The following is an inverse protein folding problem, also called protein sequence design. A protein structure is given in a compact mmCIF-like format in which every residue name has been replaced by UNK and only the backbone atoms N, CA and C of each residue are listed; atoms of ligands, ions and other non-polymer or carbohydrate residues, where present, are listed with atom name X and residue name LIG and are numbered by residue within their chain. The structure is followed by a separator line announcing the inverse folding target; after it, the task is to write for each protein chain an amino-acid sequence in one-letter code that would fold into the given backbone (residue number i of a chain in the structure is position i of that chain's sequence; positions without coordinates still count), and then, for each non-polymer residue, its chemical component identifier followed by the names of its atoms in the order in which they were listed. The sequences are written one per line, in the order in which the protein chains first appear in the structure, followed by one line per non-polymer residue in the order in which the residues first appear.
data_IF_965179745457
#
_entry.id   IF_965179745457
#
_cell.length_a   1.000
_cell.length_b   1.000
_cell.length_c   1.000
_cell.angle_alpha   90.00
_cell.angle_beta   90.00
_cell.angle_gamma   90.00
#
_symmetry.space_group_name_H-M   'P 1'
#
loop_
_entity.id
_entity.type
_entity.pdbx_description
1 polymer ?
#
# COMPACT_ATOMS: atom_id res chain seq x y z
N UNK A 1 -0.10 4.31 -17.87
CA UNK A 1 0.77 4.16 -16.68
C UNK A 1 0.01 2.37 -16.05
N UNK A 2 1.20 1.78 -16.11
CA UNK A 2 0.83 0.17 -15.84
C UNK A 2 0.41 0.34 -14.33
N UNK A 3 -0.31 -0.23 -13.93
CA UNK A 3 -1.02 0.10 -12.36
C UNK A 3 0.66 -0.68 -11.26
N UNK A 4 1.50 -1.33 -11.64
CA UNK A 4 3.08 -1.14 -11.01
C UNK A 4 3.63 0.33 -10.62
N UNK A 5 3.91 0.71 -12.42
CA UNK A 5 4.33 1.93 -12.36
C UNK A 5 3.98 3.32 -11.16
N UNK A 6 2.30 3.01 -11.16
CA UNK A 6 1.55 3.57 -10.47
C UNK A 6 1.76 3.65 -9.20
N UNK A 7 2.15 2.51 -8.82
CA UNK A 7 2.76 2.10 -7.09
C UNK A 7 3.74 2.27 -6.82
N UNK A 8 5.14 2.30 -7.99
CA UNK A 8 6.21 2.89 -7.73
C UNK A 8 6.28 4.05 -7.58
N UNK A 9 6.04 5.08 -8.29
CA UNK A 9 5.67 6.33 -8.15
C UNK A 9 5.05 6.70 -6.96
N UNK A 10 4.31 6.31 -6.61
CA UNK A 10 3.18 6.38 -5.11
C UNK A 10 4.18 6.13 -4.08
N UNK A 11 4.87 4.59 -3.76
CA UNK A 11 5.84 4.48 -2.87
C UNK A 11 7.05 5.24 -2.71
N UNK A 12 7.78 6.30 -3.98
CA UNK A 12 8.82 6.84 -3.85
C UNK A 12 9.76 6.09 -4.42
N UNK A 13 9.47 4.61 -5.31
CA UNK A 13 10.35 3.85 -6.30
C UNK A 13 10.28 2.35 -5.55
N UNK A 14 10.63 1.67 -6.43
CA UNK A 14 10.40 0.05 -6.66
C UNK A 14 10.72 -0.65 -5.48
N UNK A 15 11.89 -0.22 -4.92
CA UNK A 15 12.52 -0.60 -3.68
C UNK A 15 11.78 -0.35 -2.25
N UNK A 16 11.09 0.84 -2.20
CA UNK A 16 9.93 1.28 -1.32
C UNK A 16 8.96 0.31 -0.88
N UNK A 17 8.65 -0.45 -2.07
CA UNK A 17 7.66 -1.43 -2.18
C UNK A 17 7.91 -2.95 -1.17
N UNK A 18 9.41 -2.96 -0.70
CA UNK A 18 9.23 -4.51 0.09
C UNK A 18 8.84 -4.24 1.53
N UNK A 19 7.78 -5.36 1.38
CA UNK A 19 7.71 -5.73 2.80
C UNK A 19 8.68 -6.57 3.15
N UNK A 20 9.45 -6.66 4.24
CA UNK A 20 10.64 -7.72 4.88
C UNK A 20 9.83 -8.04 5.82
N UNK A 21 10.10 -10.09 5.82
CA UNK A 21 9.99 -11.22 6.47
C UNK A 21 11.52 -11.52 6.51
N UNK A 22 11.42 -11.54 7.89
CA UNK A 22 13.21 -11.29 8.61
C UNK A 22 14.31 -11.31 8.22
N UNK A 23 15.34 -11.78 7.96
CA UNK A 23 16.75 -11.15 7.32
C UNK A 23 17.02 -11.53 6.03
N UNK A 24 16.50 -11.87 4.84
CA UNK A 24 16.31 -12.67 3.59
C UNK A 24 15.35 -12.57 2.80
N UNK A 25 13.97 -12.27 3.39
CA UNK A 25 12.84 -12.24 2.68
C UNK A 25 11.97 -11.57 2.63
N UNK A 26 12.11 -11.07 1.02
CA UNK A 26 11.12 -9.46 1.47
C UNK A 26 9.94 -9.99 0.10
N UNK A 27 9.02 -9.42 -0.02
CA UNK A 27 7.83 -9.38 -1.19
C UNK A 27 7.71 -8.01 -1.57
N UNK A 28 6.97 -7.55 -2.42
CA UNK A 28 6.58 -6.76 -3.52
C UNK A 28 4.90 -6.32 -2.94
N UNK A 29 4.93 -5.56 -2.02
CA UNK A 29 3.87 -4.40 -1.59
C UNK A 29 3.23 -3.90 -2.30
N UNK A 30 1.38 -3.40 -2.51
CA UNK A 30 0.83 -2.53 -3.21
C UNK A 30 0.44 -1.84 -2.43
N UNK A 31 -0.15 -0.45 -2.31
CA UNK A 31 -1.20 -0.11 -1.25
C UNK A 31 -2.60 -0.44 -2.95
N UNK A 32 -3.86 -0.92 -1.68
CA UNK A 32 -5.34 -1.58 -2.38
C UNK A 32 -6.46 -0.51 -1.44
N UNK A 33 -6.77 0.47 -2.09
CA UNK A 33 -7.71 1.17 -1.85
C UNK A 33 -9.28 0.58 -2.23
N UNK A 34 -9.50 1.28 -0.80
CA UNK A 34 -11.52 0.18 -0.69
C UNK A 34 -12.11 1.52 -0.13
N UNK A 35 -13.59 1.96 -1.09
CA UNK A 35 -14.61 3.24 -0.58
C UNK A 35 -15.47 1.81 0.08
N UNK A 36 -15.50 2.37 1.53
CA UNK A 36 -16.92 1.56 2.12
C UNK A 36 -18.08 2.29 1.83
N UNK A 37 -19.25 1.79 1.65
CA UNK A 37 -20.60 1.96 1.34
C UNK A 37 -21.21 3.22 1.82
N UNK A 38 -20.22 3.78 2.93
CA UNK A 38 -20.55 5.49 3.24
C UNK A 38 -19.81 6.60 2.78
N UNK A 39 -19.08 6.17 1.93
CA UNK A 39 -18.50 7.21 0.95
C UNK A 39 -17.58 8.39 1.48
N UNK A 40 -17.58 8.41 2.75
CA UNK A 40 -16.82 9.76 3.09
C UNK A 40 -15.29 9.26 3.16
N UNK A 41 -15.15 8.06 3.17
CA UNK A 41 -13.34 8.20 3.30
C UNK A 41 -13.21 6.65 2.60
N UNK A 42 -11.54 6.91 2.62
CA UNK A 42 -11.33 5.55 1.62
C UNK A 42 -10.04 4.83 2.57
N UNK A 43 -10.33 3.95 2.65
CA UNK A 43 -9.32 3.28 3.19
C UNK A 43 -8.78 2.41 2.91
N UNK A 44 -7.31 2.40 2.92
CA UNK A 44 -6.22 1.91 2.47
C UNK A 44 -5.29 0.53 3.70
N UNK A 45 -5.15 -0.38 2.29
CA UNK A 45 -4.46 -1.53 2.69
C UNK A 45 -2.95 -1.87 2.05
N UNK A 46 -2.15 -2.48 3.07
CA UNK A 46 -0.82 -2.65 2.48
C UNK A 46 -1.40 -3.95 1.63
N UNK A 47 -1.27 -4.73 0.48
CA UNK A 47 -1.32 -5.85 0.24
C UNK A 47 -0.24 -6.67 -0.58
N UNK A 48 0.06 -7.74 -0.28
CA UNK A 48 1.88 -8.48 -0.19
C UNK A 48 1.22 -9.88 -0.77
N UNK A 49 1.90 -10.58 -1.06
CA UNK A 49 2.01 -12.09 -1.59
C UNK A 49 2.46 -12.76 -0.84
N UNK A 50 2.36 -13.41 0.04
CA UNK A 50 3.46 -14.35 1.30
C UNK A 50 2.79 -16.05 1.31
N UNK A 51 3.87 -16.96 1.49
CA UNK A 51 3.45 -18.63 1.11
C UNK A 51 2.33 -18.69 0.50
N UNK A 52 2.07 -18.85 -0.58
CA UNK A 52 1.16 -18.60 -1.35
C UNK A 52 -0.70 -18.39 -1.51
N UNK A 53 -0.03 -17.33 -0.37
CA UNK A 53 -1.52 -16.32 0.33
C UNK A 53 -1.06 -14.92 -0.24
N UNK A 54 -2.46 -14.25 -0.62
CA UNK A 54 -2.61 -12.65 -0.32
C UNK A 54 -2.63 -12.10 0.61
N UNK A 55 -2.38 -11.95 1.26
CA UNK A 55 -1.88 -11.02 2.17
C UNK A 55 -2.52 -9.60 2.64
N UNK A 56 -3.45 -8.75 3.20
CA UNK A 56 -3.93 -7.72 3.60
C UNK A 56 -3.64 -7.41 5.10
N UNK A 57 -3.20 -5.96 5.09
CA UNK A 57 -3.39 -5.32 6.59
C UNK A 57 -3.77 -3.80 6.15
N UNK A 58 -4.40 -3.65 7.17
CA UNK A 58 -5.25 -1.99 7.37
C UNK A 58 -4.10 -1.26 7.46
N UNK A 59 -3.92 0.07 6.70
CA UNK A 59 -2.43 1.38 7.07
C UNK A 59 -3.86 2.18 7.70
N UNK A 60 -5.02 2.83 7.21
CA UNK A 60 -5.33 3.99 7.41
C UNK A 60 -6.65 4.33 6.68
N UNK A 61 -7.11 5.53 6.83
CA UNK A 61 -8.60 5.64 6.21
C UNK A 61 -7.59 7.13 5.87
N UNK A 62 -8.25 7.69 4.80
CA UNK A 62 -8.08 8.63 3.76
C UNK A 62 -8.71 9.79 3.02
N UNK A 63 -9.48 10.92 3.17
CA UNK A 63 -9.65 11.79 2.32
C UNK A 63 -9.13 12.53 1.38
N UNK A 64 -7.94 11.72 1.02
CA UNK A 64 -7.34 12.56 -0.65
C UNK A 64 -8.39 12.77 -1.21
N UNK A 65 -7.99 13.31 -1.97
CA UNK A 65 -8.91 14.04 -3.54
C UNK A 65 -8.71 13.35 -4.63
N UNK A 66 -7.59 12.79 -4.87
CA UNK A 66 -7.50 11.93 -6.22
C UNK A 66 -6.81 10.38 -5.66
N UNK A 67 -6.73 9.65 -6.60
CA UNK A 67 -6.16 8.09 -6.24
C UNK A 67 -4.70 8.24 -6.08
N UNK A 68 -4.01 9.10 -6.69
CA UNK A 68 -2.47 9.65 -6.82
C UNK A 68 -1.91 9.77 -5.31
N UNK A 69 -2.81 11.27 -4.90
CA UNK A 69 -2.51 11.56 -3.50
C UNK A 69 -3.04 10.18 -2.33
N UNK A 70 -3.94 9.69 -2.38
CA UNK A 70 -4.56 8.42 -1.40
C UNK A 70 -3.54 7.02 -1.76
N UNK A 71 -2.91 6.86 -2.67
CA UNK A 71 -1.85 5.80 -2.88
C UNK A 71 -0.50 6.35 -2.23
N UNK A 72 -0.12 8.06 -2.20
CA UNK A 72 1.10 8.44 -1.61
C UNK A 72 0.88 8.12 -0.06
N UNK A 73 -0.26 8.87 0.22
CA UNK A 73 -0.39 8.85 1.89
C UNK A 73 -0.85 7.33 2.29
N UNK A 74 -1.17 6.60 1.79
CA UNK A 74 -1.01 4.90 2.04
C UNK A 74 0.26 4.19 2.37
N UNK A 75 1.03 4.51 1.41
CA UNK A 75 2.79 4.24 1.59
C UNK A 75 2.78 4.95 2.74
N UNK A 76 2.83 6.06 2.76
CA UNK A 76 3.60 7.37 4.49
C UNK A 76 3.03 6.49 5.41
N UNK A 77 1.79 6.46 5.13
CA UNK A 77 0.59 5.82 6.48
C UNK A 77 1.95 4.28 6.77
N UNK A 78 1.68 3.32 5.82
CA UNK A 78 2.77 2.12 5.47
C UNK A 78 3.88 2.23 6.53
N UNK A 79 4.73 3.41 5.82
CA UNK A 79 5.88 3.46 6.64
C UNK A 79 6.09 3.77 7.75
N UNK A 80 5.25 4.81 8.65
CA UNK A 80 4.78 5.43 9.57
C UNK A 80 4.68 4.24 10.90
N UNK A 81 3.91 3.05 9.90
CA UNK A 81 3.70 2.26 10.91
C UNK A 81 4.49 1.14 10.57
N UNK A 82 5.68 0.68 10.17
CA UNK A 82 6.96 -0.39 9.94
C UNK A 82 6.33 -1.04 9.27
N UNK A 83 5.54 -1.21 8.83
CA UNK A 83 4.80 -2.40 7.61
C UNK A 83 5.98 -2.72 6.10
N UNK A 84 6.42 -1.66 5.90
CA UNK A 84 7.62 -1.73 4.61
C UNK A 84 8.84 -1.69 5.83
#
# INVERSE_FOLDING_TARGET
MKAAEEQDEAAGGRERRRKKFGKKRYATASIELKRPHDGRAVWAYLRWFEDGKTQNQYVGRDFGKNRKTLLAEGWNLAREKKLV
#
